data_IF_353829486719
#
_entry.id   IF_353829486719
#
_cell.length_a   1.000
_cell.length_b   1.000
_cell.length_c   1.000
_cell.angle_alpha   90.00
_cell.angle_beta   90.00
_cell.angle_gamma   90.00
#
_symmetry.space_group_name_H-M   'P 1'
#
loop_
_entity.id
_entity.type
_entity.pdbx_description
1 polymer ?
#
# COMPACT_ATOMS: atom_id res chain seq x y z
N UNK A 1 10.40 9.88 -5.13
CA UNK A 1 8.84 10.15 -4.35
C UNK A 1 8.21 9.71 -5.72
N UNK A 2 6.98 8.71 -5.11
CA UNK A 2 5.78 9.00 -6.17
C UNK A 2 5.29 10.31 -6.45
N UNK A 3 4.59 10.27 -7.70
CA UNK A 3 3.47 11.39 -7.88
C UNK A 3 2.42 10.49 -8.18
N UNK A 4 0.90 11.42 -8.11
CA UNK A 4 -0.39 10.78 -7.86
C UNK A 4 -0.05 9.77 -9.46
N UNK A 5 0.18 10.12 -10.34
CA UNK A 5 -0.28 9.90 -11.45
C UNK A 5 0.49 8.43 -12.01
N UNK A 6 1.25 8.19 -11.03
CA UNK A 6 2.29 6.95 -11.34
C UNK A 6 1.31 6.00 -10.00
N UNK A 7 0.40 6.32 -9.30
CA UNK A 7 -0.98 5.63 -9.04
C UNK A 7 -2.29 5.35 -9.84
N UNK A 8 -2.87 4.18 -9.97
CA UNK A 8 -3.84 4.03 -10.61
C UNK A 8 -5.17 4.33 -9.82
N UNK A 9 -6.31 5.26 -11.29
CA UNK A 9 -7.53 5.58 -10.51
C UNK A 9 -8.43 4.40 -9.50
N UNK A 10 -8.57 5.09 -8.38
CA UNK A 10 -9.76 4.43 -7.83
C UNK A 10 -10.25 2.83 -8.63
N UNK A 11 -11.23 3.46 -9.44
CA UNK A 11 -11.44 1.94 -10.58
C UNK A 11 -11.14 0.80 -10.29
N UNK A 12 -9.18 1.38 -10.69
CA UNK A 12 -8.55 0.01 -10.89
C UNK A 12 -8.31 -0.94 -9.88
N UNK A 13 -8.47 -0.37 -8.61
CA UNK A 13 -8.55 -1.03 -7.33
C UNK A 13 -9.71 -1.79 -7.04
N UNK A 14 -10.95 -1.57 -7.57
CA UNK A 14 -11.85 -2.26 -7.82
C UNK A 14 -11.65 -4.08 -8.59
N UNK A 15 -10.46 -3.83 -8.87
CA UNK A 15 -10.63 -4.80 -10.05
C UNK A 15 -9.35 -5.99 -9.94
N UNK A 16 -8.20 -4.76 -9.22
CA UNK A 16 -6.95 -5.17 -9.51
C UNK A 16 -5.81 -4.93 -7.79
N UNK A 17 -5.10 -5.40 -7.81
CA UNK A 17 -3.94 -5.36 -6.69
C UNK A 17 -2.43 -4.37 -7.48
N UNK A 18 -2.14 -3.01 -6.90
CA UNK A 18 -1.05 -2.96 -7.46
C UNK A 18 0.42 -3.31 -6.91
N UNK A 19 1.37 -3.28 -7.49
CA UNK A 19 2.69 -3.39 -6.69
C UNK A 19 3.62 -2.92 -7.16
N UNK A 20 4.78 -1.94 -6.91
CA UNK A 20 5.89 -1.09 -6.97
C UNK A 20 7.07 -1.07 -6.34
N UNK A 21 8.04 -0.16 -6.60
CA UNK A 21 9.52 -0.11 -5.34
C UNK A 21 9.82 1.15 -5.89
N UNK A 22 10.58 1.38 -5.14
CA UNK A 22 11.14 2.98 -4.63
C UNK A 22 12.49 2.47 -3.77
N UNK A 23 13.77 2.70 -4.47
CA UNK A 23 14.61 2.14 -4.14
C UNK A 23 14.34 0.63 -3.64
N UNK A 24 15.29 0.73 -2.01
CA UNK A 24 15.00 -0.77 -1.36
C UNK A 24 13.61 -1.36 -1.16
N UNK A 25 12.89 -0.45 -1.07
CA UNK A 25 11.57 -0.50 -0.61
C UNK A 25 10.74 -1.02 -2.01
N UNK A 26 9.65 -2.21 -0.99
CA UNK A 26 8.78 -2.50 -2.17
C UNK A 26 7.24 -1.88 -1.71
N UNK A 27 6.13 -2.01 -2.24
CA UNK A 27 5.37 -1.28 -2.10
C UNK A 27 3.79 -2.23 -2.61
N UNK A 28 2.92 -2.21 -1.83
CA UNK A 28 1.34 -2.88 -2.76
C UNK A 28 0.28 -2.14 -2.11
N UNK A 29 -0.51 -1.38 -3.19
CA UNK A 29 -1.97 -1.27 -2.78
C UNK A 29 -2.97 -2.35 -2.93
N UNK A 30 -4.14 -2.29 -2.05
CA UNK A 30 -4.69 -3.14 -2.70
C UNK A 30 -6.09 -2.71 -1.97
N UNK A 31 -7.59 -3.53 -2.29
CA UNK A 31 -8.68 -3.31 -1.61
C UNK A 31 -8.66 -4.52 -1.01
N UNK A 32 -9.30 -4.11 0.18
CA UNK A 32 -9.90 -5.24 1.37
C UNK A 32 -11.03 -4.99 2.00
N UNK A 33 -11.26 -6.21 2.35
CA UNK A 33 -12.46 -5.88 3.35
C UNK A 33 -12.29 -5.74 4.88
N UNK A 34 -12.75 -4.99 5.66
CA UNK A 34 -12.04 -4.83 6.88
C UNK A 34 -13.25 -5.02 7.45
N UNK A 35 -13.44 -6.18 8.84
CA UNK A 35 -14.66 -6.53 9.72
C UNK A 35 -14.54 -5.26 10.58
N UNK A 36 -15.64 -4.89 10.63
CA UNK A 36 -16.38 -3.65 11.43
C UNK A 36 -16.68 -4.02 13.11
N UNK A 37 -17.75 -5.04 12.85
CA UNK A 37 -18.59 -6.19 13.79
C UNK A 37 -18.53 -7.27 13.45
N UNK A 38 -19.45 -8.37 13.95
CA UNK A 38 -19.80 -9.90 13.60
C UNK A 38 -20.72 -10.14 12.14
N UNK A 39 -21.03 -8.72 11.69
CA UNK A 39 -22.48 -8.86 10.62
C UNK A 39 -21.31 -7.96 9.54
N UNK A 40 -20.57 -6.75 10.10
CA UNK A 40 -20.41 -5.58 9.48
C UNK A 40 -18.93 -5.38 8.62
N UNK A 41 -18.90 -5.21 7.32
CA UNK A 41 -17.58 -5.27 6.93
C UNK A 41 -17.37 -3.88 5.87
N UNK A 42 -16.63 -2.94 6.01
CA UNK A 42 -15.94 -2.18 5.58
C UNK A 42 -14.90 -2.09 4.04
N UNK A 43 -15.11 -1.38 3.24
CA UNK A 43 -14.32 -1.74 1.88
C UNK A 43 -13.29 -0.51 2.39
N UNK A 44 -11.84 -0.72 2.56
CA UNK A 44 -10.68 -0.62 2.58
C UNK A 44 -9.78 -0.52 1.61
N UNK A 45 -8.76 0.29 1.46
CA UNK A 45 -7.71 0.13 0.66
C UNK A 45 -6.57 -0.03 2.13
N UNK A 46 -5.64 -1.15 1.31
CA UNK A 46 -4.21 -1.25 1.89
C UNK A 46 -3.16 -1.27 1.74
N UNK A 47 -2.51 -0.44 2.59
CA UNK A 47 -1.03 0.00 1.59
C UNK A 47 -0.27 -1.08 2.38
N UNK A 48 0.76 -1.62 1.86
CA UNK A 48 2.01 -2.72 2.61
C UNK A 48 3.39 -2.03 1.92
N UNK A 49 4.31 -2.11 2.67
CA UNK A 49 5.56 -1.62 2.55
C UNK A 49 6.51 -3.17 3.12
N UNK A 50 7.54 -3.42 2.35
CA UNK A 50 8.87 -4.00 3.00
C UNK A 50 10.01 -3.67 2.09
N UNK A 51 11.21 -3.91 3.02
CA UNK A 51 12.47 -4.41 2.15
C UNK A 51 12.18 -5.15 1.51
N UNK A 52 12.81 -5.17 -0.22
CA UNK A 52 13.78 -6.08 -1.26
C UNK A 52 14.11 -7.22 -0.66
N UNK A 53 14.31 -8.05 -1.50
CA UNK A 53 14.70 -8.23 -2.89
C UNK A 53 13.24 -9.39 -3.09
N UNK A 54 12.21 -9.63 -1.85
CA UNK A 54 11.25 -10.83 -2.18
C UNK A 54 9.95 -10.08 -2.53
N UNK A 55 9.00 -10.60 -3.59
CA UNK A 55 7.69 -10.25 -3.60
C UNK A 55 6.52 -10.73 -2.90
N UNK A 56 6.03 -9.40 -2.74
CA UNK A 56 4.54 -9.26 -1.51
C UNK A 56 4.14 -10.86 -0.70
N UNK A 57 4.17 -12.07 -1.59
CA UNK A 57 3.84 -14.16 -1.76
C UNK A 57 4.59 -14.52 -1.50
N UNK A 58 6.07 -13.83 -1.22
CA UNK A 58 7.21 -14.91 -0.65
C UNK A 58 7.51 -14.34 0.13
N UNK A 59 7.73 -12.90 0.79
CA UNK A 59 8.24 -12.14 2.06
C UNK A 59 7.41 -12.73 3.41
N UNK A 60 7.94 -13.20 4.74
CA UNK A 60 7.62 -13.27 5.85
C UNK A 60 6.43 -12.04 6.07
N UNK A 61 5.20 -12.64 6.66
CA UNK A 61 4.24 -11.70 6.74
C UNK A 61 5.06 -10.51 7.97
N UNK A 62 5.42 -11.07 9.25
CA UNK A 62 5.70 -10.24 10.01
C UNK A 62 6.64 -8.99 9.70
N UNK A 63 7.45 -9.19 8.17
CA UNK A 63 8.35 -8.34 7.57
C UNK A 63 7.65 -6.88 6.46
N UNK A 64 6.10 -6.93 6.57
CA UNK A 64 5.11 -6.28 6.25
C UNK A 64 5.11 -5.56 6.74
N UNK A 65 5.00 -4.08 6.84
CA UNK A 65 4.11 -2.44 7.73
C UNK A 65 3.02 -2.57 6.15
N UNK A 66 2.07 -2.54 7.42
CA UNK A 66 0.75 -2.34 6.60
C UNK A 66 0.01 -1.12 7.09
N UNK A 67 -0.54 -0.05 6.75
CA UNK A 67 -1.90 0.49 6.78
C UNK A 67 -3.01 0.33 5.92
N UNK A 68 -3.89 1.14 7.01
CA UNK A 68 -5.57 0.88 6.10
C UNK A 68 -5.85 2.86 5.70
N UNK A 69 -6.51 3.03 4.57
CA UNK A 69 -6.95 4.09 4.07
C UNK A 69 -8.12 3.94 3.80
N UNK A 70 -9.18 5.10 3.44
CA UNK A 70 -10.74 4.88 2.90
C UNK A 70 -9.89 4.24 1.77
N UNK A 71 -11.46 3.72 1.02
CA UNK A 71 -11.57 3.02 -0.27
C UNK A 71 -12.04 4.50 -1.51
N UNK A 72 -11.10 5.54 -0.80
CA UNK A 72 -11.77 6.94 -1.86
C UNK A 72 -10.45 6.90 -2.60
N UNK A 73 -10.51 8.45 -3.20
CA UNK A 73 -9.58 8.86 -4.34
C UNK A 73 -8.75 9.20 -2.86
N UNK A 74 -9.20 10.42 -2.21
CA UNK A 74 -8.39 10.77 -1.01
C UNK A 74 -7.02 9.49 0.01
N UNK A 75 -7.61 8.62 -0.33
CA UNK A 75 -7.39 7.48 0.54
C UNK A 75 -6.08 6.66 -0.19
N UNK A 76 -6.11 6.91 -1.76
CA UNK A 76 -4.59 6.90 -2.86
C UNK A 76 -3.99 8.06 -2.65
N UNK A 77 -4.11 9.16 -1.78
CA UNK A 77 -3.11 10.11 -2.19
C UNK A 77 -2.36 9.69 -0.60
N UNK A 78 -3.15 9.33 0.62
CA UNK A 78 -2.98 9.58 1.59
C UNK A 78 -2.11 7.95 1.83
N UNK A 79 -2.43 6.92 1.14
CA UNK A 79 -1.44 5.81 0.62
C UNK A 79 -0.12 6.50 0.05
N UNK A 80 0.02 7.43 -1.15
CA UNK A 80 1.04 7.84 -1.90
C UNK A 80 1.81 8.68 -0.59
N UNK A 81 1.51 9.28 -0.13
CA UNK A 81 2.25 10.69 0.65
C UNK A 81 2.97 9.07 1.89
N UNK A 82 2.27 8.44 2.56
CA UNK A 82 2.94 7.67 3.17
C UNK A 82 3.54 6.41 2.60
N UNK A 83 4.28 5.83 1.41
CA UNK A 83 5.05 5.35 0.71
C UNK A 83 6.23 6.52 0.47
N UNK A 84 6.18 7.40 0.31
CA UNK A 84 6.79 8.68 -0.15
C UNK A 84 7.50 8.62 1.56
N UNK A 85 6.95 8.87 2.47
CA UNK A 85 8.01 8.89 3.62
C UNK A 85 8.62 8.09 3.97
N UNK A 86 8.05 6.38 3.52
CA UNK A 86 8.85 5.65 4.44
C UNK A 86 9.50 5.12 3.44
N UNK A 87 9.59 5.64 2.07
CA UNK A 87 10.50 5.26 1.13
C UNK A 87 11.93 6.08 1.19
N UNK A 88 11.48 7.66 1.86
CA UNK A 88 12.82 8.34 2.31
C UNK A 88 13.30 7.63 3.60
N UNK A 89 12.67 7.02 4.47
CA UNK A 89 13.10 6.45 5.92
C UNK A 89 14.29 4.93 5.35
N UNK A 90 13.60 4.53 4.67
CA UNK A 90 14.32 3.30 4.39
C UNK A 90 15.53 3.54 3.48
N UNK A 91 15.79 4.24 2.76
CA UNK A 91 16.18 4.62 1.34
C UNK A 91 17.64 6.03 2.10
N UNK A 92 17.59 6.49 3.16
CA UNK A 92 18.20 7.21 3.44
C UNK A 92 18.97 6.72 4.66
N UNK A 93 18.40 5.10 5.36
CA UNK A 93 19.81 4.30 5.60
C UNK A 93 20.97 3.97 4.67
N UNK A 94 22.20 5.04 4.94
CA UNK A 94 23.46 4.76 4.06
C UNK A 94 24.65 5.51 5.24
#
# INVERSE_FOLDING_TARGET
MLERMQLFPLNFYKKAKFNGSMGKMNYRLAKEEKKTDEENSETILVGSIWEGPFIYDKIPQEKITKREFPFAEEGICQAMDWFNEEGEKMNREV
#
